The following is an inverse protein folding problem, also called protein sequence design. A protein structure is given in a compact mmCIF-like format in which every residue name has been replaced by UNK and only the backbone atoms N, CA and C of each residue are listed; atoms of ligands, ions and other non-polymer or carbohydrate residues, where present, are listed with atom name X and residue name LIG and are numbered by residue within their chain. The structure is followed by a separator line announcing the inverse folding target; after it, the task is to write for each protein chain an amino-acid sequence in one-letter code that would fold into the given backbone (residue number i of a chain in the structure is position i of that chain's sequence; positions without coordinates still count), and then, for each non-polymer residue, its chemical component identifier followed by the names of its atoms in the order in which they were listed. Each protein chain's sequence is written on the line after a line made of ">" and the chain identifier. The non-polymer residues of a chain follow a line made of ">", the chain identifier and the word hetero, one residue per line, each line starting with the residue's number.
data_IF_403875430541
#
_entry.id   IF_403875430541
#
_cell.length_a   1.000
_cell.length_b   1.000
_cell.length_c   1.000
_cell.angle_alpha   90.00
_cell.angle_beta   90.00
_cell.angle_gamma   90.00
#
_symmetry.space_group_name_H-M   'P 1'
#
loop_
_entity.id
_entity.type
_entity.pdbx_description
1 polymer ?
#
# COMPACT_ATOMS: atom_id res chain seq x y z
N UNK A 1 24.79 -9.11 -8.38
CA UNK A 1 24.11 -8.31 -9.51
C UNK A 1 23.98 -9.11 -11.08
N UNK A 2 24.56 -10.85 -10.94
CA UNK A 2 24.18 -11.51 -11.86
C UNK A 2 23.00 -12.18 -12.32
N UNK A 3 21.90 -12.30 -11.61
CA UNK A 3 21.40 -13.47 -10.77
C UNK A 3 19.66 -12.91 -11.55
N UNK A 4 19.55 -11.55 -11.66
CA UNK A 4 18.25 -10.82 -11.73
C UNK A 4 17.69 -10.71 -13.66
N UNK A 5 18.52 -10.86 -14.44
CA UNK A 5 18.40 -10.86 -15.56
C UNK A 5 17.98 -12.16 -16.43
N UNK A 6 18.06 -13.65 -15.44
CA UNK A 6 17.34 -14.74 -16.18
C UNK A 6 15.57 -15.00 -15.96
N UNK A 7 15.49 -13.86 -14.36
CA UNK A 7 14.16 -14.10 -14.30
C UNK A 7 12.86 -13.13 -14.89
N UNK A 8 13.11 -12.07 -15.60
CA UNK A 8 12.72 -11.79 -16.69
C UNK A 8 12.74 -12.12 -18.06
N UNK A 9 13.56 -13.40 -18.43
CA UNK A 9 13.51 -14.04 -19.69
C UNK A 9 12.57 -15.30 -19.50
N UNK A 10 12.62 -15.55 -18.46
CA UNK A 10 11.73 -16.86 -18.07
C UNK A 10 9.88 -16.32 -18.05
N UNK A 11 9.79 -15.11 -18.06
CA UNK A 11 7.97 -14.65 -17.67
C UNK A 11 7.42 -14.41 -19.18
N UNK A 12 8.43 -13.72 -20.04
CA UNK A 12 8.00 -13.71 -21.61
C UNK A 12 8.15 -14.92 -22.22
N UNK A 13 9.18 -15.67 -21.33
CA UNK A 13 9.01 -17.46 -22.44
C UNK A 13 8.14 -17.82 -21.65
N UNK A 14 6.94 -18.00 -20.80
CA UNK A 14 5.80 -18.47 -20.02
C UNK A 14 4.82 -18.12 -21.63
N UNK A 15 4.77 -16.98 -22.02
CA UNK A 15 3.78 -16.19 -22.53
C UNK A 15 4.16 -16.68 -23.99
N UNK A 16 5.62 -16.82 -24.42
CA UNK A 16 5.68 -17.09 -26.08
C UNK A 16 5.58 -18.65 -25.63
N UNK A 17 6.26 -19.49 -25.15
CA UNK A 17 5.69 -21.04 -25.09
C UNK A 17 3.94 -21.50 -25.23
N UNK A 18 3.23 -20.34 -24.33
CA UNK A 18 1.61 -20.99 -24.98
C UNK A 18 1.39 -20.76 -26.38
N UNK A 19 2.51 -19.75 -27.51
CA UNK A 19 2.15 -19.91 -28.83
C UNK A 19 2.92 -21.13 -29.77
N UNK A 20 3.77 -21.59 -29.19
CA UNK A 20 4.35 -22.62 -30.36
C UNK A 20 3.94 -24.01 -30.24
N UNK A 21 3.35 -24.29 -29.49
CA UNK A 21 2.93 -25.79 -29.54
C UNK A 21 1.64 -26.48 -30.38
N UNK A 22 1.15 -25.41 -30.81
CA UNK A 22 -0.13 -25.55 -31.66
C UNK A 22 0.04 -24.55 -33.24
N UNK A 23 0.16 -24.80 -34.15
CA UNK A 23 0.42 -23.91 -35.00
C UNK A 23 -0.32 -22.93 -35.51
N UNK A 24 -0.01 -21.61 -35.78
CA UNK A 24 -0.24 -20.19 -35.80
C UNK A 24 -1.48 -20.09 -36.06
N UNK A 25 -2.73 -20.48 -35.31
CA UNK A 25 -3.80 -19.99 -36.03
C UNK A 25 -3.56 -18.18 -35.24
N UNK A 26 -3.81 -17.43 -35.51
CA UNK A 26 -3.82 -16.31 -35.31
C UNK A 26 -5.00 -16.35 -34.42
N UNK A 27 -4.90 -15.95 -33.33
CA UNK A 27 -6.21 -16.25 -32.37
C UNK A 27 -7.20 -14.70 -32.91
N UNK A 28 -8.62 -15.29 -33.03
CA UNK A 28 -9.19 -14.26 -33.37
C UNK A 28 -9.38 -12.74 -32.45
N UNK A 29 -8.96 -12.22 -31.59
CA UNK A 29 -8.77 -11.34 -31.01
C UNK A 29 -7.70 -10.37 -31.37
N UNK A 30 -6.36 -10.68 -32.20
CA UNK A 30 -5.13 -10.65 -32.31
C UNK A 30 -5.21 -9.51 -33.14
N UNK A 31 -6.26 -9.12 -33.60
CA UNK A 31 -6.39 -7.59 -34.73
C UNK A 31 -6.34 -6.89 -33.56
N UNK A 32 -8.19 -6.97 -33.40
CA UNK A 32 -8.36 -6.06 -32.46
C UNK A 32 -7.59 -5.88 -30.90
N UNK A 33 -7.53 -6.42 -30.65
CA UNK A 33 -6.37 -6.23 -29.04
C UNK A 33 -5.21 -5.24 -29.13
N UNK A 34 -4.58 -5.45 -30.82
CA UNK A 34 -3.75 -4.67 -30.71
C UNK A 34 -3.77 -3.40 -31.43
N UNK A 35 -5.39 -2.91 -31.40
CA UNK A 35 -5.77 -1.77 -31.95
C UNK A 35 -5.95 -1.05 -30.45
N UNK A 36 -7.11 -1.93 -29.93
CA UNK A 36 -7.81 -1.31 -28.33
C UNK A 36 -6.17 -0.77 -27.58
N UNK A 37 -4.82 -1.72 -27.36
CA UNK A 37 -3.79 -1.31 -26.90
C UNK A 37 -3.46 -0.17 -27.46
N UNK A 38 -3.23 0.28 -28.91
CA UNK A 38 -2.74 0.96 -29.71
C UNK A 38 -3.53 2.67 -29.38
N UNK A 39 -4.77 2.42 -29.15
CA UNK A 39 -6.13 3.30 -28.76
C UNK A 39 -5.63 3.93 -26.98
N UNK A 40 -5.38 2.56 -26.37
CA UNK A 40 -5.82 2.90 -25.19
C UNK A 40 -4.27 3.83 -24.14
N UNK A 41 -3.23 3.09 -25.07
CA UNK A 41 -1.97 3.62 -24.21
C UNK A 41 -1.25 3.69 -25.83
N UNK A 42 -1.02 5.23 -26.04
CA UNK A 42 -0.80 5.53 -27.42
C UNK A 42 1.14 6.02 -26.88
N UNK A 43 1.95 5.52 -27.58
CA UNK A 43 3.23 5.36 -27.72
C UNK A 43 4.21 4.70 -26.89
N UNK A 44 3.33 3.41 -26.85
CA UNK A 44 4.29 2.32 -26.15
C UNK A 44 5.65 1.82 -27.33
N UNK A 45 6.40 1.59 -27.01
CA UNK A 45 7.52 0.92 -27.66
C UNK A 45 7.13 -0.32 -28.25
N UNK A 46 7.75 -0.81 -29.42
CA UNK A 46 7.15 -2.38 -29.68
C UNK A 46 7.56 -3.42 -29.07
N UNK A 47 8.22 -3.39 -28.04
CA UNK A 47 8.34 -4.16 -27.25
C UNK A 47 6.98 -4.87 -26.23
N UNK A 48 6.95 -3.40 -26.04
CA UNK A 48 5.48 -3.18 -24.74
C UNK A 48 4.32 -3.46 -25.74
N UNK A 49 4.15 -2.63 -26.84
CA UNK A 49 3.14 -3.12 -27.63
C UNK A 49 2.87 -4.70 -27.98
N UNK A 50 3.45 -5.15 -28.50
CA UNK A 50 3.88 -6.78 -28.60
C UNK A 50 3.28 -7.47 -27.33
N UNK A 51 3.87 -6.96 -25.95
CA UNK A 51 3.56 -7.49 -24.64
C UNK A 51 2.09 -6.84 -24.28
N UNK A 52 1.56 -5.87 -24.66
CA UNK A 52 0.53 -5.67 -23.93
C UNK A 52 -0.84 -6.15 -24.90
N UNK A 53 -0.59 -6.18 -26.51
CA UNK A 53 -1.29 -6.86 -27.26
C UNK A 53 -1.32 -8.42 -26.61
N UNK A 54 -0.27 -9.38 -26.66
CA UNK A 54 -0.49 -10.48 -25.99
C UNK A 54 -1.04 -11.17 -25.24
N UNK A 55 -0.93 -9.87 -24.07
CA UNK A 55 -1.90 -9.93 -22.59
C UNK A 55 -3.40 -9.56 -22.87
N UNK A 56 -3.51 -8.83 -23.84
CA UNK A 56 -5.06 -8.62 -24.19
C UNK A 56 -5.80 -9.31 -24.89
N UNK A 57 -5.20 -10.10 -25.58
CA UNK A 57 -5.73 -11.40 -26.00
C UNK A 57 -5.87 -12.45 -25.23
N UNK A 58 -5.03 -12.24 -24.23
CA UNK A 58 -5.02 -13.47 -23.14
C UNK A 58 -6.20 -13.23 -22.40
N UNK A 59 -6.23 -11.96 -21.82
CA UNK A 59 -7.62 -11.88 -21.18
C UNK A 59 -9.00 -11.87 -21.74
N UNK A 60 -8.92 -11.88 -23.31
CA UNK A 60 -10.11 -11.78 -23.98
C UNK A 60 -10.54 -13.34 -23.89
N UNK A 61 -9.75 -13.87 -23.77
CA UNK A 61 -9.94 -15.17 -23.79
C UNK A 61 -10.40 -16.23 -22.55
N UNK A 62 -9.98 -15.19 -21.39
CA UNK A 62 -10.42 -15.80 -20.04
C UNK A 62 -11.73 -15.10 -19.83
N UNK A 63 -11.81 -13.73 -20.63
CA UNK A 63 -13.83 -13.35 -20.96
C UNK A 63 -14.45 -14.29 -21.17
N UNK A 64 -14.17 -14.43 -21.94
CA UNK A 64 -15.08 -15.64 -22.52
C UNK A 64 -15.59 -16.81 -21.70
N UNK A 65 -14.62 -17.36 -20.94
CA UNK A 65 -14.83 -18.11 -20.46
C UNK A 65 -15.04 -17.69 -18.85
N UNK A 66 -15.37 -16.29 -18.60
CA UNK A 66 -15.99 -15.70 -17.48
C UNK A 66 -17.46 -15.98 -17.35
N UNK A 67 -18.01 -15.88 -18.55
CA UNK A 67 -19.65 -16.25 -18.74
C UNK A 67 -19.99 -17.71 -18.43
N UNK A 68 -19.16 -18.78 -18.49
CA UNK A 68 -19.45 -19.76 -18.53
C UNK A 68 -19.98 -20.28 -17.43
N UNK A 69 -20.01 -21.63 -16.96
CA UNK A 69 -20.26 -22.04 -15.71
C UNK A 69 -19.38 -22.25 -14.77
N UNK A 70 -19.54 -22.64 -13.65
CA UNK A 70 -18.80 -22.09 -12.48
C UNK A 70 -17.42 -22.77 -12.69
N UNK A 71 -16.63 -23.78 -13.53
CA UNK A 71 -15.46 -24.61 -13.36
C UNK A 71 -14.85 -23.79 -14.73
N UNK A 72 -15.31 -23.28 -15.88
CA UNK A 72 -14.97 -21.90 -16.49
C UNK A 72 -14.61 -20.73 -15.85
N UNK A 73 -15.56 -20.13 -14.78
CA UNK A 73 -15.50 -19.02 -14.38
C UNK A 73 -13.62 -18.87 -13.38
N UNK A 74 -13.92 -20.29 -12.72
CA UNK A 74 -12.39 -20.16 -12.10
C UNK A 74 -11.31 -20.85 -13.28
N UNK A 75 -11.67 -21.48 -14.28
CA UNK A 75 -10.52 -20.89 -15.24
C UNK A 75 -10.27 -19.92 -15.61
N UNK A 76 -11.13 -18.55 -16.23
CA UNK A 76 -10.97 -17.64 -16.09
C UNK A 76 -9.94 -16.47 -15.37
N UNK A 77 -10.40 -17.09 -13.40
CA UNK A 77 -9.98 -16.01 -12.93
C UNK A 77 -8.65 -17.20 -12.76
N UNK A 78 -8.15 -17.95 -13.01
CA UNK A 78 -6.84 -18.59 -12.98
C UNK A 78 -5.82 -17.98 -14.15
N UNK A 79 -6.54 -17.85 -15.31
CA UNK A 79 -6.11 -16.87 -16.20
C UNK A 79 -5.86 -15.51 -16.00
N UNK A 80 -6.96 -14.71 -15.49
CA UNK A 80 -6.64 -13.73 -15.06
C UNK A 80 -5.34 -13.18 -14.54
N UNK A 81 -5.46 -14.22 -13.33
CA UNK A 81 -3.86 -14.01 -12.20
C UNK A 81 -2.98 -14.73 -13.28
N UNK A 82 -2.66 -15.36 -13.83
CA UNK A 82 -1.27 -15.71 -14.86
C UNK A 82 -1.21 -14.19 -15.45
N UNK A 83 -2.40 -14.22 -16.44
CA UNK A 83 -2.11 -12.45 -17.36
C UNK A 83 -1.29 -11.35 -15.99
N UNK A 84 -2.26 -11.02 -15.02
CA UNK A 84 -1.58 -10.24 -14.19
C UNK A 84 -0.36 -10.54 -13.29
N UNK A 85 0.18 -11.12 -13.17
CA UNK A 85 1.38 -12.21 -12.81
C UNK A 85 2.31 -12.04 -13.94
N UNK A 86 2.07 -12.04 -15.28
CA UNK A 86 3.26 -11.85 -16.13
C UNK A 86 3.53 -10.27 -16.21
N UNK A 87 2.13 -9.48 -15.80
CA UNK A 87 2.42 -7.88 -15.76
C UNK A 87 3.34 -7.51 -15.13
N UNK A 88 2.94 -8.02 -13.61
CA UNK A 88 3.36 -7.73 -12.26
C UNK A 88 5.13 -8.11 -12.33
N UNK A 89 5.66 -9.44 -13.01
CA UNK A 89 6.80 -9.86 -13.11
C UNK A 89 7.63 -8.70 -14.34
N UNK A 90 6.66 -8.00 -15.06
CA UNK A 90 7.36 -6.79 -16.26
C UNK A 90 6.51 -5.86 -15.71
N UNK A 91 7.24 -4.93 -14.63
CA UNK A 91 7.22 -3.79 -14.48
C UNK A 91 7.20 -2.58 -15.37
N UNK A 92 8.39 -2.53 -16.04
CA UNK A 92 8.48 -1.78 -17.42
C UNK A 92 7.49 -2.00 -18.28
N UNK A 93 6.94 -2.31 -18.45
CA UNK A 93 6.25 -2.71 -19.81
C UNK A 93 4.52 -2.34 -19.04
N UNK A 94 4.64 -2.74 -17.70
CA UNK A 94 3.30 -2.46 -17.06
C UNK A 94 2.89 -0.70 -17.02
N UNK A 95 4.41 -0.24 -16.73
CA UNK A 95 4.37 1.56 -16.30
C UNK A 95 4.10 1.47 -17.89
N UNK A 96 4.08 1.28 -18.87
CA UNK A 96 4.20 1.91 -20.11
C UNK A 96 2.58 2.17 -20.09
N UNK A 97 1.30 0.81 -19.97
CA UNK A 97 -0.01 1.29 -20.06
C UNK A 97 -0.70 1.14 -18.59
N UNK A 98 -0.70 2.16 -17.75
CA UNK A 98 -1.46 1.73 -16.24
C UNK A 98 -2.79 1.60 -16.56
N UNK A 99 -3.46 2.65 -17.60
CA UNK A 99 -4.63 2.57 -18.01
C UNK A 99 -5.23 0.95 -18.24
N UNK A 100 -4.22 0.18 -18.67
CA UNK A 100 -4.57 -1.22 -19.03
C UNK A 100 -4.35 -2.12 -18.05
N UNK A 101 -3.63 -1.38 -17.13
CA UNK A 101 -2.87 -2.16 -15.91
C UNK A 101 -4.62 -2.32 -15.14
N UNK A 102 -4.76 -1.38 -14.73
CA UNK A 102 -5.91 -0.27 -14.27
C UNK A 102 -7.07 -1.52 -14.14
N UNK A 103 -7.35 -1.53 -15.34
CA UNK A 103 -8.78 -2.63 -15.99
C UNK A 103 -8.39 -4.08 -15.99
N UNK A 104 -7.36 -4.22 -16.14
CA UNK A 104 -7.23 -5.56 -15.63
C UNK A 104 -6.89 -6.20 -14.59
N UNK A 105 -7.02 -5.49 -13.43
CA UNK A 105 -6.49 -5.16 -12.12
C UNK A 105 -8.13 -5.16 -11.76
N UNK A 106 -8.95 -4.45 -11.94
CA UNK A 106 -10.82 -4.26 -11.83
C UNK A 106 -11.36 -5.79 -12.59
N UNK A 107 -10.91 -6.13 -13.64
CA UNK A 107 -12.11 -7.52 -14.46
C UNK A 107 -11.35 -8.68 -13.36
N UNK A 108 -10.25 -8.88 -13.29
CA UNK A 108 -9.53 -10.03 -12.19
C UNK A 108 -10.65 -9.53 -11.08
N UNK A 109 -10.67 -8.73 -10.46
CA UNK A 109 -11.46 -8.45 -9.15
C UNK A 109 -12.88 -8.73 -8.97
N UNK A 110 -13.53 -8.51 -10.56
CA UNK A 110 -14.79 -8.48 -10.58
C UNK A 110 -14.89 -9.97 -10.35
N UNK A 111 -14.21 -10.72 -11.15
CA UNK A 111 -14.40 -12.28 -11.19
C UNK A 111 -14.20 -12.65 -9.84
N UNK A 112 -13.17 -12.96 -9.12
CA UNK A 112 -12.58 -12.92 -7.64
C UNK A 112 -14.41 -12.93 -6.91
N UNK A 113 -14.69 -11.72 -7.16
CA UNK A 113 -15.58 -11.35 -6.10
C UNK A 113 -17.00 -11.93 -6.67
N UNK A 114 -17.29 -12.63 -8.04
CA UNK A 114 -18.13 -13.36 -8.13
C UNK A 114 -18.15 -14.74 -8.46
N UNK A 115 -16.98 -15.18 -7.63
CA UNK A 115 -16.73 -16.62 -7.25
C UNK A 115 -16.55 -16.23 -5.37
N UNK A 116 -16.95 -15.53 -5.05
CA UNK A 116 -16.88 -15.43 -3.21
C UNK A 116 -15.42 -15.22 -2.44
N UNK A 117 -13.93 -14.64 -3.06
CA UNK A 117 -13.28 -14.16 -2.75
C UNK A 117 -13.06 -12.77 -2.93
N UNK A 118 -14.03 -11.92 -2.02
CA UNK A 118 -14.44 -10.49 -1.38
C UNK A 118 -12.89 -9.56 -1.16
N UNK A 119 -11.74 -10.40 -0.15
CA UNK A 119 -10.84 -9.93 0.36
C UNK A 119 -9.72 -10.15 -0.74
N UNK A 120 -9.88 -10.95 -1.53
CA UNK A 120 -8.80 -11.05 -2.54
C UNK A 120 -9.47 -10.10 -3.77
N UNK A 121 -10.72 -10.10 -3.95
CA UNK A 121 -11.30 -8.58 -4.84
C UNK A 121 -10.56 -7.48 -4.19
N UNK A 122 -10.76 -6.74 -3.13
CA UNK A 122 -10.32 -6.19 -2.62
C UNK A 122 -8.63 -5.69 -2.84
N UNK A 123 -7.94 -6.70 -2.65
CA UNK A 123 -6.67 -6.37 -2.57
C UNK A 123 -6.10 -6.25 -4.00
N UNK A 124 -7.03 -6.79 -5.26
CA UNK A 124 -6.66 -6.51 -6.81
C UNK A 124 -7.44 -5.25 -6.78
N UNK A 125 -8.04 -4.61 -6.40
CA UNK A 125 -8.83 -3.31 -6.52
C UNK A 125 -7.48 -2.45 -5.70
N UNK A 126 -6.96 -2.71 -4.68
CA UNK A 126 -5.92 -1.61 -4.41
C UNK A 126 -4.76 -1.74 -4.98
N UNK A 127 -4.80 -2.94 -5.37
CA UNK A 127 -3.25 -3.10 -6.60
C UNK A 127 -3.31 -2.06 -7.82
N UNK A 128 -4.61 -2.63 -8.35
CA UNK A 128 -4.86 -1.67 -9.70
C UNK A 128 -5.46 -0.17 -9.64
N UNK A 129 -5.48 0.31 -8.46
CA UNK A 129 -5.68 2.02 -7.82
C UNK A 129 -4.09 2.19 -7.93
N UNK A 130 -3.09 1.73 -7.53
CA UNK A 130 -2.21 2.13 -7.99
C UNK A 130 -1.56 2.51 -9.30
N UNK A 131 -1.42 1.87 -10.13
CA UNK A 131 -1.85 1.96 -11.55
C UNK A 131 -2.88 3.56 -12.24
N UNK A 132 -4.20 2.92 -11.26
CA UNK A 132 -5.03 4.18 -11.94
C UNK A 132 -4.42 5.77 -11.05
N UNK A 133 -3.77 5.65 -10.34
CA UNK A 133 -3.04 7.00 -10.21
C UNK A 133 -1.60 7.31 -10.46
N UNK A 134 -1.10 6.27 -11.16
CA UNK A 134 0.04 6.58 -12.28
C UNK A 134 -0.40 7.25 -13.49
N UNK A 135 -1.16 6.95 -14.14
CA UNK A 135 -2.53 7.02 -15.23
C UNK A 135 -2.67 8.59 -14.69
N UNK A 136 -3.56 8.88 -13.55
CA UNK A 136 -4.12 10.16 -13.61
C UNK A 136 -3.08 11.23 -13.33
N UNK A 137 -1.87 11.05 -12.56
CA UNK A 137 -0.28 11.63 -12.46
C UNK A 137 -0.05 12.00 -13.74
N UNK A 138 0.32 10.73 -14.50
CA UNK A 138 1.15 11.41 -16.19
C UNK A 138 -0.05 11.82 -17.10
N UNK A 139 -1.17 11.79 -17.11
CA UNK A 139 -2.23 12.88 -17.59
C UNK A 139 -2.26 14.70 -17.02
N UNK A 140 -1.88 14.28 -15.85
CA UNK A 140 -1.77 15.45 -15.07
C UNK A 140 -0.25 16.35 -15.87
N UNK A 141 0.91 15.62 -15.76
CA UNK A 141 1.81 16.67 -16.04
C UNK A 141 2.19 16.49 -17.62
N UNK A 142 1.23 15.76 -18.48
CA UNK A 142 1.01 15.48 -19.45
C UNK A 142 1.22 17.43 -20.09
N UNK A 143 1.27 18.36 -20.09
CA UNK A 143 1.18 19.82 -19.86
C UNK A 143 1.56 20.21 -22.07
N UNK A 144 1.89 19.38 -22.43
CA UNK A 144 2.71 20.39 -23.96
C UNK A 144 2.08 19.04 -25.41
N UNK A 145 0.67 19.28 -25.76
CA UNK A 145 0.77 18.63 -27.01
C UNK A 145 0.37 17.32 -27.57
N UNK A 146 0.27 16.65 -26.59
CA UNK A 146 -0.31 15.08 -27.05
C UNK A 146 -1.98 15.01 -26.61
N UNK A 147 -2.50 14.38 -27.70
CA UNK A 147 -4.00 13.75 -27.39
C UNK A 147 -4.16 13.27 -26.08
N UNK A 148 -4.75 14.13 -25.09
CA UNK A 148 -4.83 14.05 -23.67
C UNK A 148 -6.35 13.21 -23.83
N UNK A 149 -6.13 11.36 -23.53
CA UNK A 149 -7.19 10.44 -22.93
C UNK A 149 -7.05 10.46 -21.37
N UNK A 150 -8.25 11.42 -20.86
CA UNK A 150 -8.65 11.26 -19.59
C UNK A 150 -9.67 10.10 -19.54
N UNK A 151 -9.66 9.14 -19.10
CA UNK A 151 -10.88 8.53 -18.80
C UNK A 151 -11.80 8.30 -17.24
N UNK A 152 -12.67 9.47 -17.57
CA UNK A 152 -13.20 9.93 -16.44
C UNK A 152 -13.85 9.06 -15.52
N UNK A 153 -14.79 8.07 -16.48
CA UNK A 153 -16.00 7.23 -16.39
C UNK A 153 -15.03 6.22 -15.56
N UNK A 154 -13.67 5.46 -16.05
CA UNK A 154 -12.77 4.47 -15.61
C UNK A 154 -12.65 4.67 -14.48
N UNK A 155 -11.84 6.06 -13.99
CA UNK A 155 -11.51 6.56 -12.82
C UNK A 155 -13.01 6.53 -11.80
N UNK A 156 -13.68 7.08 -11.69
CA UNK A 156 -14.84 7.20 -10.88
C UNK A 156 -15.64 5.65 -10.66
N UNK A 157 -15.75 5.01 -12.23
CA UNK A 157 -16.35 3.85 -11.46
C UNK A 157 -15.35 2.71 -10.43
N UNK A 158 -13.97 3.00 -11.31
CA UNK A 158 -12.96 2.23 -10.13
C UNK A 158 -13.08 2.30 -8.58
N UNK A 159 -13.07 4.05 -8.27
CA UNK A 159 -12.98 4.75 -6.97
C UNK A 159 -14.20 4.48 -6.26
N UNK A 160 -15.33 4.16 -6.97
CA UNK A 160 -16.68 3.22 -6.17
C UNK A 160 -16.56 2.18 -5.57
N UNK A 161 -16.08 1.45 -6.59
CA UNK A 161 -15.89 -0.23 -6.80
C UNK A 161 -14.74 -0.21 -5.35
N UNK A 162 -13.87 -0.10 -5.32
CA UNK A 162 -12.35 0.57 -4.27
C UNK A 162 -13.05 0.93 -3.35
N UNK A 163 -13.77 1.91 -3.34
CA UNK A 163 -14.23 2.62 -1.68
C UNK A 163 -15.27 1.63 -1.10
N UNK A 164 -16.20 0.58 -1.72
CA UNK A 164 -17.53 0.17 -1.61
C UNK A 164 -16.90 -1.32 -0.45
N UNK A 165 -15.98 -2.20 -1.55
CA UNK A 165 -15.08 -3.16 -1.38
C UNK A 165 -14.20 -2.87 0.11
N UNK A 166 -13.73 -1.46 0.05
CA UNK A 166 -12.68 -1.20 1.62
C UNK A 166 -14.22 -0.93 2.54
N UNK A 167 -14.82 -0.65 2.52
CA UNK A 167 -16.08 -0.16 3.47
C UNK A 167 -16.55 -1.22 3.98
N UNK A 168 -17.13 -2.31 3.64
CA UNK A 168 -17.38 -3.32 3.61
C UNK A 168 -16.41 -4.26 4.28
N UNK A 169 -14.77 -4.43 4.26
CA UNK A 169 -14.13 -5.67 4.80
C UNK A 169 -12.74 -4.98 5.28
N UNK A 170 -13.21 -3.52 5.71
CA UNK A 170 -12.21 -3.09 6.10
C UNK A 170 -12.25 -3.52 7.80
N UNK A 171 -10.49 -3.18 8.10
CA UNK A 171 -10.63 -3.78 9.76
C UNK A 171 -11.48 -2.97 10.61
N UNK A 172 -12.48 -3.44 11.26
CA UNK A 172 -13.48 -3.28 12.16
C UNK A 172 -12.89 -2.11 12.88
N UNK A 173 -13.60 -0.81 13.63
CA UNK A 173 -12.83 -0.45 14.79
C UNK A 173 -12.69 -0.51 15.73
N UNK A 174 -12.01 -0.95 17.08
CA UNK A 174 -11.74 -1.93 18.14
C UNK A 174 -11.89 -1.05 18.96
N UNK A 175 -12.45 -0.81 20.48
CA UNK A 175 -11.86 -0.57 21.54
C UNK A 175 -10.48 -0.57 21.77
N UNK A 176 -9.78 0.10 22.30
CA UNK A 176 -8.88 0.38 22.27
C UNK A 176 -8.24 -0.86 23.82
N UNK A 177 -7.44 -1.91 23.92
CA UNK A 177 -7.39 -2.62 24.69
C UNK A 177 -6.03 -2.25 25.96
N UNK A 178 -6.20 -2.17 26.98
CA UNK A 178 -4.96 -2.04 27.87
C UNK A 178 -4.06 -2.80 28.08
N UNK A 179 -2.39 -2.67 27.75
CA UNK A 179 -1.39 -3.52 27.46
C UNK A 179 -1.58 -4.19 29.02
N UNK A 180 -1.69 -5.62 29.33
CA UNK A 180 -1.93 -6.27 30.43
C UNK A 180 -0.70 -7.65 30.56
N UNK A 181 0.12 -7.38 29.64
CA UNK A 181 1.21 -8.24 30.24
C UNK A 181 2.49 -8.24 31.53
N UNK A 182 2.93 -9.19 31.51
CA UNK A 182 3.81 -9.09 32.36
C UNK A 182 4.97 -8.04 32.43
N UNK A 183 5.68 -7.74 31.47
CA UNK A 183 6.70 -6.85 31.47
C UNK A 183 6.49 -6.06 29.64
N UNK A 184 6.19 -4.61 29.53
CA UNK A 184 6.19 -3.77 28.44
C UNK A 184 7.74 -3.85 27.50
N UNK A 185 6.98 -4.43 26.45
CA UNK A 185 8.42 -4.34 25.31
C UNK A 185 8.58 -3.24 25.32
N UNK A 186 10.15 -3.00 24.84
CA UNK A 186 11.28 -1.85 24.46
C UNK A 186 10.66 -1.56 23.14
N UNK A 187 10.14 -0.23 23.10
CA UNK A 187 9.88 0.91 21.68
C UNK A 187 10.64 1.77 21.68
N UNK A 188 11.24 2.08 20.27
CA UNK A 188 11.79 2.82 20.10
C UNK A 188 10.88 3.80 18.73
N UNK A 189 10.69 5.09 19.16
CA UNK A 189 10.01 5.73 18.38
C UNK A 189 10.81 6.46 17.41
N UNK A 190 10.80 6.36 15.69
CA UNK A 190 11.63 6.64 14.72
C UNK A 190 10.84 7.83 14.05
N UNK A 191 11.55 8.89 13.49
CA UNK A 191 11.33 9.35 12.54
C UNK A 191 12.11 10.29 12.08
N UNK A 192 11.72 10.78 10.25
CA UNK A 192 12.59 11.21 9.45
C UNK A 192 12.12 12.87 9.03
N UNK A 193 11.97 13.52 9.52
CA UNK A 193 12.37 15.19 9.40
C UNK A 193 13.52 16.08 8.65
N UNK A 194 13.63 15.22 7.62
CA UNK A 194 14.52 15.95 6.91
C UNK A 194 13.87 16.02 5.26
N UNK A 195 14.20 17.57 5.12
CA UNK A 195 13.23 18.23 3.99
C UNK A 195 14.09 18.94 3.25
N UNK A 196 15.21 18.29 2.03
CA UNK A 196 16.21 19.34 1.23
C UNK A 196 14.61 20.03 0.96
N UNK A 197 15.45 21.73 0.50
CA UNK A 197 15.03 22.50 -0.75
C UNK A 197 15.01 21.77 -2.01
N UNK A 198 13.71 21.47 -2.17
CA UNK A 198 13.61 20.69 -3.89
C UNK A 198 12.70 21.62 -4.28
N UNK A 199 13.79 22.44 -5.92
CA UNK A 199 13.00 22.96 -6.52
C UNK A 199 11.93 22.61 -7.22
N UNK A 200 11.41 21.44 -7.37
CA UNK A 200 10.34 20.76 -8.09
C UNK A 200 9.07 20.56 -6.99
N UNK A 201 9.44 20.40 -5.38
CA UNK A 201 8.16 20.68 -4.47
C UNK A 201 7.44 21.66 -3.95
N UNK A 202 8.18 23.14 -4.69
CA UNK A 202 7.66 24.40 -4.00
C UNK A 202 8.17 24.14 -2.52
N UNK A 203 8.93 23.55 -2.28
CA UNK A 203 9.53 23.77 -0.51
C UNK A 203 10.20 25.03 -0.39
N UNK A 204 9.88 25.91 0.11
CA UNK A 204 10.16 27.14 0.80
C UNK A 204 11.68 26.78 1.25
N UNK A 205 13.03 27.50 1.26
CA UNK A 205 14.03 27.42 2.28
C UNK A 205 14.06 26.73 3.61
N UNK A 206 13.24 26.97 4.48
CA UNK A 206 12.64 26.53 5.56
C UNK A 206 11.50 25.44 5.93
N UNK A 207 11.36 23.79 6.14
CA UNK A 207 10.29 23.74 6.29
C UNK A 207 10.09 23.53 7.88
N UNK A 208 8.51 24.11 8.33
CA UNK A 208 8.41 24.60 9.34
C UNK A 208 8.20 23.62 10.51
N UNK A 209 7.46 22.00 9.54
CA UNK A 209 7.63 20.50 10.27
C UNK A 209 8.37 19.99 11.58
N UNK A 210 9.68 19.69 11.25
CA UNK A 210 10.29 19.55 12.55
C UNK A 210 9.94 20.40 13.91
N UNK A 211 9.69 21.68 13.54
CA UNK A 211 9.47 22.55 14.88
C UNK A 211 8.54 22.63 15.54
N UNK A 212 7.08 21.50 14.30
CA UNK A 212 5.97 21.25 15.29
C UNK A 212 6.05 19.93 15.68
N UNK A 213 6.40 18.76 14.94
CA UNK A 213 5.98 17.59 15.03
C UNK A 213 7.23 17.05 16.25
N UNK A 214 8.55 17.33 16.22
CA UNK A 214 9.97 16.61 16.48
C UNK A 214 9.06 17.08 18.06
N UNK A 215 8.94 18.04 18.66
CA UNK A 215 8.23 18.10 19.88
C UNK A 215 7.52 17.31 20.44
N UNK A 216 6.37 17.17 19.59
CA UNK A 216 4.98 16.49 19.99
C UNK A 216 5.77 15.12 20.01
N UNK A 217 6.40 14.67 19.10
CA UNK A 217 6.73 13.01 19.10
C UNK A 217 7.78 12.69 20.10
N UNK A 218 8.57 13.71 20.47
CA UNK A 218 9.55 13.53 21.80
C UNK A 218 8.91 13.50 22.78
N UNK A 219 7.94 14.29 23.13
CA UNK A 219 6.87 14.35 24.20
C UNK A 219 5.79 13.43 24.66
N UNK A 220 5.30 12.74 23.55
CA UNK A 220 4.89 11.04 23.64
C UNK A 220 5.80 9.97 23.69
N UNK A 221 6.99 10.43 22.91
CA UNK A 221 7.91 9.17 23.60
C UNK A 221 8.36 9.20 25.04
N UNK A 222 8.53 10.77 25.29
CA UNK A 222 9.09 10.38 27.09
C UNK A 222 8.11 10.10 28.07
N UNK A 223 6.69 10.36 27.50
CA UNK A 223 5.71 10.04 28.65
C UNK A 223 5.33 8.63 28.93
N UNK A 224 6.17 7.75 27.63
CA UNK A 224 5.68 6.31 27.87
C UNK A 224 6.70 5.68 28.09
N UNK A 225 8.33 6.56 28.58
CA UNK A 225 9.26 5.97 28.32
C UNK A 225 10.30 5.06 26.97
N UNK A 226 9.75 5.61 25.82
CA UNK A 226 10.40 5.25 24.59
C UNK A 226 10.93 5.66 24.53
N UNK A 227 12.27 5.29 23.33
CA UNK A 227 13.83 6.59 22.47
C UNK A 227 13.17 6.74 21.66
N UNK A 228 13.31 7.88 21.79
CA UNK A 228 13.13 8.52 20.00
C UNK A 228 14.35 8.69 19.60
N UNK A 229 14.06 8.71 18.38
CA UNK A 229 15.33 8.61 17.28
C UNK A 229 14.94 9.32 16.09
N UNK A 230 15.66 10.44 15.84
CA UNK A 230 15.09 11.55 15.10
C UNK A 230 16.01 11.00 14.24
N UNK A 231 16.04 11.02 12.86
CA UNK A 231 16.78 10.39 11.78
C UNK A 231 17.12 11.38 10.78
N UNK A 232 18.27 12.80 10.86
CA UNK A 232 18.38 14.22 10.32
C UNK A 232 19.70 13.80 9.06
N UNK A 233 20.01 12.65 8.97
CA UNK A 233 20.52 12.13 7.50
C UNK A 233 19.98 10.87 7.20
N UNK A 234 20.18 10.74 5.71
CA UNK A 234 18.84 9.53 4.59
C UNK A 234 20.25 8.60 4.52
N UNK A 235 19.94 7.40 4.21
CA UNK A 235 20.66 6.35 4.11
C UNK A 235 20.52 6.41 2.56
N UNK A 236 19.62 7.19 1.89
CA UNK A 236 19.39 7.22 0.66
C UNK A 236 19.61 8.66 0.40
N UNK A 237 20.66 9.20 0.07
CA UNK A 237 20.42 10.52 0.26
C UNK A 237 20.63 11.02 -1.27
N UNK A 238 20.24 10.49 -2.22
CA UNK A 238 19.43 10.32 -3.28
C UNK A 238 18.24 10.26 -3.99
N UNK A 239 17.49 9.79 -3.43
CA UNK A 239 16.34 9.51 -3.19
C UNK A 239 15.44 10.38 -2.25
N UNK A 240 14.10 10.58 -2.45
CA UNK A 240 13.20 11.29 -1.58
C UNK A 240 13.17 10.44 0.02
N UNK A 241 12.79 10.77 1.21
CA UNK A 241 13.22 10.78 2.48
C UNK A 241 12.24 9.52 2.70
N UNK A 242 11.11 9.40 2.15
CA UNK A 242 9.80 8.42 2.57
C UNK A 242 10.72 6.68 1.87
N UNK A 243 11.65 6.51 1.31
CA UNK A 243 12.37 5.63 0.84
C UNK A 243 13.56 5.04 1.58
N UNK A 244 13.99 6.31 3.20
CA UNK A 244 14.52 5.68 3.50
C UNK A 244 14.01 4.90 5.36
N UNK A 245 12.54 4.95 5.10
CA UNK A 245 11.87 4.50 5.97
C UNK A 245 12.01 3.11 6.39
N UNK A 246 11.82 2.14 5.61
CA UNK A 246 12.43 0.66 5.80
C UNK A 246 14.49 0.57 5.89
N UNK A 247 14.60 1.07 5.49
CA UNK A 247 16.23 0.87 6.06
C UNK A 247 16.64 1.60 7.36
N UNK A 248 16.11 2.53 7.68
CA UNK A 248 16.45 3.05 9.14
C UNK A 248 15.66 2.33 10.42
N UNK A 249 14.05 1.38 9.96
CA UNK A 249 13.98 0.61 10.35
C UNK A 249 14.82 -0.44 10.62
N UNK A 250 15.13 -1.23 9.78
CA UNK A 250 15.86 -2.14 9.43
C UNK A 250 17.35 -1.89 10.74
N UNK A 251 18.18 -1.20 10.64
CA UNK A 251 19.18 -0.84 11.02
C UNK A 251 18.76 -0.97 11.84
N UNK A 252 17.84 -0.44 12.73
CA UNK A 252 17.07 -0.04 14.47
C UNK A 252 17.15 -1.57 14.80
N UNK A 253 16.33 -2.52 14.40
CA UNK A 253 15.84 -4.30 14.74
C UNK A 253 17.07 -4.65 14.99
N UNK A 254 18.52 -4.34 14.00
CA UNK A 254 19.61 -5.16 14.01
C UNK A 254 20.69 -4.62 14.75
N UNK A 255 20.81 -3.63 15.16
CA UNK A 255 21.56 -2.83 16.19
C UNK A 255 21.73 -3.73 17.95
N UNK A 256 22.47 -3.78 18.39
CA UNK A 256 23.46 -4.66 19.00
C UNK A 256 22.81 -4.31 20.43
N UNK A 257 21.33 -3.18 20.80
CA UNK A 257 20.94 -2.68 21.27
C UNK A 257 19.28 -2.94 20.85
N UNK A 258 19.18 -3.40 20.03
CA UNK A 258 17.74 -3.43 18.68
C UNK A 258 16.66 -3.66 20.14
N UNK A 259 15.36 -2.54 19.64
CA UNK A 259 14.28 -2.78 20.59
C UNK A 259 13.52 -4.19 20.28
N UNK A 260 12.51 -4.28 21.03
CA UNK A 260 11.29 -5.52 20.70
C UNK A 260 10.45 -4.97 19.78
N UNK A 261 10.46 -3.53 19.34
CA UNK A 261 9.52 -3.23 18.18
C UNK A 261 10.04 -1.43 17.87
N UNK A 262 9.69 -0.92 16.74
CA UNK A 262 10.31 -0.17 16.24
C UNK A 262 8.65 0.56 15.87
N UNK A 263 8.15 1.95 16.23
CA UNK A 263 7.25 2.52 15.91
C UNK A 263 7.93 3.72 14.80
N UNK A 264 7.28 3.72 13.58
CA UNK A 264 7.53 4.67 12.77
C UNK A 264 6.96 5.44 12.75
N UNK A 265 7.18 7.20 12.43
CA UNK A 265 6.23 7.95 12.12
C UNK A 265 6.26 8.93 11.18
N UNK A 266 6.15 9.52 10.20
CA UNK A 266 6.74 10.04 9.41
C UNK A 266 6.13 11.84 9.76
N UNK A 267 7.09 12.62 9.32
CA UNK A 267 7.64 14.08 10.08
C UNK A 267 6.14 15.21 9.69
N UNK A 268 5.01 14.58 8.96
CA UNK A 268 4.03 14.86 9.56
C UNK A 268 2.63 14.54 9.71
N UNK A 269 2.55 13.48 10.67
CA UNK A 269 1.91 13.04 11.21
C UNK A 269 2.39 13.45 12.99
N UNK A 270 1.13 13.32 13.72
CA UNK A 270 1.17 13.73 15.22
C UNK A 270 0.24 12.49 16.30
N UNK A 271 0.90 12.50 17.49
CA UNK A 271 0.31 12.01 18.41
C UNK A 271 -0.60 12.84 18.79
N UNK A 272 -1.54 12.98 18.88
CA UNK A 272 -3.04 13.11 19.57
C UNK A 272 -4.00 12.35 20.69
N UNK A 273 -3.51 11.21 20.58
CA UNK A 273 -4.05 10.87 22.28
C UNK A 273 -2.56 10.21 22.89
N UNK A 274 -2.54 11.04 23.86
CA UNK A 274 -1.28 10.73 24.74
C UNK A 274 -1.19 9.87 25.65
N UNK A 275 -3.06 9.52 25.87
CA UNK A 275 -3.12 8.59 27.40
C UNK A 275 -3.02 6.69 26.60
N UNK A 276 -3.13 6.63 24.76
CA UNK A 276 -2.59 5.73 24.33
C UNK A 276 -1.21 4.95 24.25
N UNK A 277 -0.75 3.90 24.53
CA UNK A 277 0.24 3.83 24.70
C UNK A 277 0.56 2.48 23.18
N UNK A 278 1.78 2.73 22.42
CA UNK A 278 1.63 1.45 21.56
C UNK A 278 1.68 0.62 21.83
N UNK A 279 2.10 -0.26 23.34
CA UNK A 279 1.36 -1.35 23.82
C UNK A 279 0.26 -1.57 23.84
N UNK A 280 -0.72 -0.46 24.20
CA UNK A 280 -2.05 -1.05 24.17
C UNK A 280 -2.73 -0.78 22.67
N UNK A 281 -2.01 -0.65 21.43
CA UNK A 281 -2.09 -0.84 19.94
C UNK A 281 -2.10 -2.11 19.80
N UNK A 282 -0.79 -2.68 20.17
CA UNK A 282 0.01 -4.01 20.10
C UNK A 282 -1.15 -4.82 20.64
N UNK A 283 -1.69 -4.98 22.24
CA UNK A 283 -2.92 -5.28 22.58
C UNK A 283 -3.89 -5.81 21.66
N UNK A 284 -4.40 -4.43 21.37
CA UNK A 284 -5.93 -4.56 20.95
C UNK A 284 -5.73 -5.25 19.38
N UNK A 285 -4.62 -5.40 18.81
CA UNK A 285 -4.14 -6.64 17.39
C UNK A 285 -3.64 -7.60 17.95
N UNK A 286 -3.36 -8.12 18.99
CA UNK A 286 -3.07 -9.44 19.40
C UNK A 286 -1.50 -9.24 19.22
N UNK A 287 -0.55 -8.28 19.18
CA UNK A 287 0.85 -8.51 18.32
C UNK A 287 1.53 -8.19 19.53
N UNK A 288 0.71 -7.75 20.86
CA UNK A 288 1.84 -8.34 22.15
C UNK A 288 1.95 -9.98 22.50
N UNK A 289 1.14 -10.80 21.94
CA UNK A 289 1.71 -12.23 22.28
C UNK A 289 2.92 -12.31 21.54
N UNK A 290 3.66 -13.88 21.71
CA UNK A 290 4.74 -13.81 21.18
C UNK A 290 4.24 -14.78 19.59
N UNK A 291 3.78 -15.27 19.48
CA UNK A 291 2.97 -15.64 18.28
C UNK A 291 2.14 -14.33 17.53
N UNK A 292 2.01 -13.07 17.69
CA UNK A 292 1.04 -12.00 17.18
C UNK A 292 2.10 -11.79 15.85
N UNK A 293 1.12 -11.22 15.08
CA UNK A 293 1.69 -10.29 14.21
C UNK A 293 3.19 -9.72 14.63
N UNK A 294 3.77 -9.68 12.93
CA UNK A 294 5.25 -8.58 13.13
C UNK A 294 5.28 -7.48 13.12
N UNK A 295 4.07 -7.23 12.13
CA UNK A 295 3.84 -5.82 11.28
C UNK A 295 2.37 -5.19 11.20
N UNK A 296 2.25 -3.98 11.65
CA UNK A 296 1.21 -3.26 12.17
C UNK A 296 0.91 -2.33 11.30
N UNK A 297 0.27 -1.82 10.26
CA UNK A 297 0.15 -0.82 9.79
C UNK A 297 -1.53 -0.53 9.24
N UNK A 298 -1.57 0.67 8.75
CA UNK A 298 -3.35 1.07 9.12
C UNK A 298 -3.58 0.64 7.00
N UNK A 299 -4.82 0.48 6.86
CA UNK A 299 -5.54 -0.25 5.67
C UNK A 299 -6.20 1.04 5.16
N UNK A 300 -6.76 1.39 4.30
CA UNK A 300 -7.21 2.32 3.74
C UNK A 300 -7.78 2.38 2.55
N UNK A 301 -8.41 2.73 1.29
CA UNK A 301 -9.36 2.41 -0.07
C UNK A 301 -7.69 2.07 -0.92
N UNK A 302 -6.66 2.90 -0.76
CA UNK A 302 -5.40 2.88 -1.29
C UNK A 302 -4.68 1.76 -1.30
N UNK A 303 -4.88 0.89 -0.43
CA UNK A 303 -4.34 -0.04 0.06
C UNK A 303 -3.69 0.30 1.20
N UNK A 304 -2.37 0.30 2.04
CA UNK A 304 -1.70 0.69 3.03
C UNK A 304 -1.11 2.25 3.41
N UNK A 305 -1.23 2.90 4.30
CA UNK A 305 -0.56 3.76 4.66
C UNK A 305 0.86 3.92 6.02
N UNK A 306 1.75 4.36 4.74
CA UNK A 306 3.48 3.40 5.90
C UNK A 306 3.70 5.20 6.54
N UNK A 307 3.03 5.70 6.35
CA UNK A 307 3.33 7.09 7.37
C UNK A 307 3.25 6.70 9.18
N UNK A 308 2.58 5.91 9.30
CA UNK A 308 3.12 5.36 10.60
C UNK A 308 2.54 4.08 10.31
N UNK A 309 3.37 3.30 11.39
CA UNK A 309 3.82 1.79 11.48
C UNK A 309 4.63 0.91 12.12
N UNK A 310 4.47 -0.30 12.63
CA UNK A 310 4.86 -0.59 13.58
C UNK A 310 6.23 -2.45 13.19
N UNK A 311 7.18 -2.21 13.50
CA UNK A 311 7.50 -3.79 13.25
C UNK A 311 8.59 -4.53 14.19
N UNK A 312 8.12 -5.64 14.70
CA UNK A 312 8.33 -6.22 16.21
C UNK A 312 10.06 -6.52 15.32
N UNK A 313 11.04 -6.80 16.01
CA UNK A 313 12.11 -7.50 16.09
C UNK A 313 12.23 -9.14 15.62
N UNK A 314 12.53 -9.24 14.23
CA UNK A 314 12.21 -10.67 14.20
C UNK A 314 12.79 -10.99 12.45
N UNK A 315 13.31 -12.49 12.32
CA UNK A 315 13.81 -12.70 11.36
C UNK A 315 12.74 -12.12 10.11
N UNK A 316 11.53 -12.42 10.63
CA UNK A 316 10.56 -12.31 9.18
C UNK A 316 10.62 -10.83 8.93
N UNK A 317 10.93 -9.85 9.88
CA UNK A 317 10.74 -8.24 9.58
C UNK A 317 12.08 -8.11 8.72
N UNK A 318 12.75 -8.60 9.37
CA UNK A 318 14.36 -8.30 8.46
C UNK A 318 13.93 -8.70 7.25
N UNK A 319 14.05 -10.00 7.16
CA UNK A 319 14.08 -10.47 5.47
C UNK A 319 12.74 -9.43 4.76
N UNK A 320 11.51 -9.40 5.55
CA UNK A 320 10.42 -8.46 4.54
C UNK A 320 11.63 -7.07 4.17
N UNK A 321 11.90 -6.29 5.17
CA UNK A 321 12.25 -5.45 5.04
C UNK A 321 13.60 -4.95 4.36
N UNK A 322 14.31 -5.76 3.81
CA UNK A 322 15.60 -6.06 2.33
C UNK A 322 14.48 -6.28 1.29
N UNK A 323 13.44 -7.64 1.08
CA UNK A 323 12.56 -7.46 -0.05
C UNK A 323 11.93 -6.31 -0.44
N UNK A 324 11.52 -5.39 0.85
CA UNK A 324 10.56 -4.42 0.19
C UNK A 324 11.68 -3.44 -0.16
N UNK A 325 12.83 -3.15 0.76
CA UNK A 325 14.23 -2.25 -0.22
C UNK A 325 14.30 -2.33 -1.54
N UNK A 326 14.39 -3.99 -1.90
CA UNK A 326 14.97 -4.24 -3.27
C UNK A 326 13.75 -4.01 -4.33
N UNK A 327 12.27 -3.96 -3.58
CA UNK A 327 11.18 -4.17 -4.99
C UNK A 327 11.70 -2.59 -5.71
N UNK A 328 11.13 -3.14 -6.96
CA UNK A 328 10.84 -2.50 -8.32
C UNK A 328 9.57 -1.73 -8.29
N UNK A 329 8.36 -2.02 -7.31
CA UNK A 329 7.34 -1.54 -7.69
C UNK A 329 6.84 0.00 -6.51
N UNK A 330 7.67 0.76 -6.67
CA UNK A 330 7.75 2.61 -6.32
C UNK A 330 7.07 3.58 -7.28
N UNK A 331 5.91 2.68 -7.18
CA UNK A 331 4.70 3.84 -8.19
C UNK A 331 4.06 4.97 -7.60
N UNK A 332 3.31 4.21 -6.33
CA UNK A 332 3.10 5.18 -5.55
C UNK A 332 3.74 5.04 -4.18
N UNK A 333 4.76 5.69 -4.25
CA UNK A 333 5.89 5.98 -3.20
C UNK A 333 6.45 4.03 -2.54
N UNK A 334 6.59 4.49 -1.48
CA UNK A 334 7.00 3.53 -0.84
C UNK A 334 6.15 2.61 0.09
N UNK A 335 4.97 3.14 0.19
CA UNK A 335 3.61 2.67 0.22
C UNK A 335 3.07 1.08 -0.77
N UNK A 336 3.46 1.24 -2.05
CA UNK A 336 3.56 0.33 -3.16
C UNK A 336 3.92 -1.03 -2.85
N UNK A 337 5.74 -0.55 -2.48
CA UNK A 337 6.78 -1.04 -2.06
C UNK A 337 6.50 -2.31 -1.25
N UNK A 338 6.27 -1.24 -0.02
CA UNK A 338 5.19 -2.64 0.99
C UNK A 338 4.23 -3.25 0.65
N UNK A 339 3.13 -2.73 0.21
CA UNK A 339 2.00 -3.27 -0.02
C UNK A 339 2.17 -4.91 -0.96
N UNK A 340 3.06 -4.29 -2.26
CA UNK A 340 3.47 -5.12 -3.60
C UNK A 340 3.66 -6.76 -2.56
N UNK A 341 4.84 -6.39 -1.40
CA UNK A 341 5.70 -7.62 -1.06
C UNK A 341 4.34 -8.31 -0.09
N UNK A 342 3.57 -7.15 0.53
CA UNK A 342 2.94 -8.25 1.54
C UNK A 342 1.56 -8.98 0.47
N UNK A 343 1.52 -8.49 -0.64
CA UNK A 343 0.34 -9.33 -1.26
C UNK A 343 0.52 -10.44 -2.19
N UNK A 344 2.35 -9.97 -2.98
CA UNK A 344 2.75 -10.53 -3.83
C UNK A 344 2.83 -12.61 -3.60
N UNK A 345 3.26 -13.08 -2.03
CA UNK A 345 3.08 -14.43 -1.94
C UNK A 345 1.84 -15.05 -2.41
N UNK A 346 0.76 -14.39 -1.93
CA UNK A 346 -0.63 -15.28 -2.05
C UNK A 346 -1.54 -14.87 -3.40
N UNK A 347 -1.20 -13.48 -3.58
CA UNK A 347 -2.37 -12.50 -4.45
C UNK A 347 -3.15 -13.51 -5.63
N UNK A 348 -2.06 -13.98 -6.13
CA UNK A 348 -2.52 -14.57 -7.50
C UNK A 348 -2.52 -15.84 -7.38
N UNK A 349 -2.16 -16.72 -6.09
CA UNK A 349 -2.52 -18.11 -6.00
C UNK A 349 -4.02 -18.65 -5.99
N UNK A 350 -4.46 -19.25 -6.62
CA UNK A 350 -5.39 -20.36 -6.39
C UNK A 350 -5.39 -20.86 -5.28
N UNK A 351 -5.63 -20.53 -4.00
CA UNK A 351 -5.19 -21.70 -2.60
C UNK A 351 -5.55 -23.08 -2.88
N UNK A 352 -5.19 -23.91 -2.19
CA UNK A 352 -5.82 -25.95 -1.83
C UNK A 352 -7.29 -25.39 -1.65
N UNK A 353 -7.85 -26.42 -2.38
CA UNK A 353 -9.21 -27.09 -1.90
C UNK A 353 -9.26 -26.96 -0.36
N UNK A 354 -9.95 -25.50 0.48
CA UNK A 354 -10.33 -26.10 1.22
C UNK A 354 -12.09 -26.19 1.64
N UNK A 355 -12.58 -27.53 2.60
CA UNK A 355 -13.91 -27.83 2.16
C UNK A 355 -14.56 -27.36 3.24
N UNK A 356 -15.07 -25.89 3.16
CA UNK A 356 -15.63 -25.21 4.07
C UNK A 356 -17.19 -26.17 4.45
N UNK A 357 -17.52 -26.33 5.74
CA UNK A 357 -18.71 -26.80 5.51
C UNK A 357 -20.49 -26.12 5.02
N UNK A 358 -20.84 -26.81 4.32
CA UNK A 358 -22.10 -25.73 3.65
C UNK A 358 -21.70 -25.24 2.41
N UNK A 359 -20.28 -25.06 2.10
CA UNK A 359 -20.01 -24.89 0.66
C UNK A 359 -19.17 -25.26 -0.37
N UNK A 360 -19.89 -25.19 -1.36
CA UNK A 360 -19.39 -26.06 -2.72
C UNK A 360 -17.58 -25.86 -2.66
N UNK A 361 -16.77 -27.64 -2.79
CA UNK A 361 -15.55 -27.27 -2.14
C UNK A 361 -14.93 -26.39 -3.96
N UNK A 362 -14.33 -25.22 -2.97
CA UNK A 362 -13.13 -24.47 -3.91
C UNK A 362 -12.23 -23.86 -2.72
N UNK A 363 -11.36 -23.27 -3.85
CA UNK A 363 -10.04 -22.53 -3.37
C UNK A 363 -10.38 -21.48 -1.67
N UNK A 364 -9.83 -21.85 -0.78
CA UNK A 364 -9.98 -20.63 0.33
C UNK A 364 -9.73 -18.85 -0.38
N UNK A 365 -10.31 -18.07 -0.18
CA UNK A 365 -9.97 -16.44 -0.19
C UNK A 365 -8.84 -16.33 0.46
N UNK A 366 -7.86 -15.37 -0.23
CA UNK A 366 -6.91 -14.56 0.44
C UNK A 366 -6.79 -14.31 1.83
N UNK A 367 -5.45 -14.24 2.07
CA UNK A 367 -5.59 -14.40 3.90
C UNK A 367 -4.41 -13.57 3.29
N UNK A 368 -3.76 -12.75 4.66
CA UNK A 368 -2.67 -12.08 4.70
C UNK A 368 -1.60 -12.78 5.24
N UNK A 369 -0.02 -12.71 4.83
CA UNK A 369 1.18 -13.58 6.06
C UNK A 369 0.39 -13.27 7.15
N UNK A 370 0.19 -14.02 8.16
CA UNK A 370 0.08 -14.29 9.83
C UNK A 370 0.50 -13.55 10.81
N UNK A 371 2.51 -13.00 9.51
CA UNK A 371 3.04 -11.83 10.45
C UNK A 371 2.54 -10.25 10.21
N UNK A 372 1.11 -10.17 9.77
CA UNK A 372 0.70 -8.90 9.46
C UNK A 372 -0.36 -8.45 9.97
N UNK A 373 -0.48 -7.62 10.55
CA UNK A 373 -1.86 -7.36 10.58
C UNK A 373 -2.32 -5.71 10.40
N UNK A 374 -3.42 -5.68 9.60
CA UNK A 374 -4.28 -4.42 9.47
C UNK A 374 -4.89 -3.65 10.84
N UNK A 375 -4.20 -2.68 10.65
CA UNK A 375 -5.08 -1.86 12.02
C UNK A 375 -6.26 -0.63 11.25
N UNK A 376 -7.06 -0.51 12.10
CA UNK A 376 -8.25 0.55 11.48
C UNK A 376 -7.54 2.17 11.74
N UNK A 377 -8.06 2.77 10.67
CA UNK A 377 -6.75 4.00 10.76
C UNK A 377 -7.00 4.58 12.07
N UNK A 378 -7.84 5.24 12.54
CA UNK A 378 -8.15 5.75 14.13
C UNK A 378 -7.22 5.58 14.92
N UNK A 379 -6.36 4.13 14.86
CA UNK A 379 -5.40 3.69 15.94
C UNK A 379 -4.24 4.05 15.22
N UNK A 380 -4.00 4.71 14.07
CA UNK A 380 -2.37 5.01 14.26
C UNK A 380 -2.65 5.92 12.68
N UNK A 381 -3.38 6.11 11.96
CA UNK A 381 -3.51 6.85 10.62
C UNK A 381 -4.35 7.37 10.08
N UNK A 382 -5.11 8.25 11.06
CA UNK A 382 -6.64 8.86 10.84
C UNK A 382 -6.46 10.20 10.15
N UNK A 383 -6.82 10.36 8.55
CA UNK A 383 -6.29 11.38 7.28
C UNK A 383 -6.84 12.55 8.07
N UNK A 384 -6.81 13.76 7.69
CA UNK A 384 -7.22 14.78 8.07
C UNK A 384 -7.73 15.51 6.38
N UNK A 385 -9.04 16.25 6.42
CA UNK A 385 -9.65 16.85 4.57
C UNK A 385 -8.31 17.82 4.34
N UNK A 386 -8.51 18.41 3.11
CA UNK A 386 -9.14 17.24 2.05
C UNK A 386 -8.67 15.68 2.05
N UNK A 387 -7.61 15.39 2.00
CA UNK A 387 -7.26 14.10 2.01
C UNK A 387 -8.08 12.70 2.22
N UNK A 388 -8.53 12.97 3.78
CA UNK A 388 -9.55 12.41 3.88
C UNK A 388 -11.09 11.91 2.83
N UNK A 389 -11.62 13.15 2.65
CA UNK A 389 -12.33 12.83 1.81
C UNK A 389 -12.04 12.77 0.25
N UNK A 390 -10.92 13.07 -0.08
CA UNK A 390 -10.44 12.71 -1.52
C UNK A 390 -10.62 11.30 -1.98
N UNK A 391 -9.67 10.84 -0.95
CA UNK A 391 -9.22 9.26 -1.19
C UNK A 391 -10.32 7.91 -0.37
N UNK A 392 -11.63 9.20 0.06
CA UNK A 392 -12.72 8.06 0.56
C UNK A 392 -12.41 7.97 2.38
N UNK A 393 -11.15 7.41 2.95
CA UNK A 393 -10.09 7.38 3.86
C UNK A 393 -10.77 7.96 5.49
N UNK A 394 -10.54 6.80 6.24
CA UNK A 394 -11.15 7.59 7.68
C UNK A 394 -10.50 8.91 8.47
N UNK A 395 -11.36 9.49 8.19
CA UNK A 395 -11.34 11.31 9.09
C UNK A 395 -11.21 11.13 10.15
N UNK A 396 -10.00 11.44 10.73
CA UNK A 396 -9.50 11.38 12.27
C UNK A 396 -10.65 12.67 13.01
N UNK A 397 -10.73 12.18 14.39
CA UNK A 397 -12.09 12.10 15.18
C UNK A 397 -10.98 12.56 16.68
N UNK A 398 -11.28 13.48 17.35
CA UNK A 398 -11.06 13.65 18.57
C UNK A 398 -11.04 12.53 19.61
N UNK A 399 -9.81 11.95 19.89
CA UNK A 399 -9.20 10.61 21.15
C UNK A 399 -8.70 10.26 19.87
N UNK A 400 -8.48 9.93 18.53
CA UNK A 400 -7.95 9.42 17.93
C UNK A 400 -6.09 9.55 17.79
N UNK A 401 -5.36 8.04 17.81
CA UNK A 401 -4.18 7.92 18.12
C UNK A 401 -3.13 8.44 17.63
N UNK A 402 -3.25 8.66 15.96
CA UNK A 402 -2.31 9.83 15.39
C UNK A 402 -3.24 10.44 14.40
N UNK A 403 -2.86 11.89 14.60
CA UNK A 403 -3.26 12.80 12.84
C UNK A 403 -2.45 12.37 12.25
N UNK A 404 -2.64 12.17 10.75
CA UNK A 404 -1.97 12.36 9.59
C UNK A 404 -1.79 13.44 8.68
N UNK A 405 -1.25 13.97 8.08
CA UNK A 405 -1.60 14.99 7.23
C UNK A 405 -1.09 13.94 5.66
N UNK A 406 -1.05 13.22 5.33
CA UNK A 406 -0.88 12.63 4.10
C UNK A 406 -1.89 13.05 3.17
N UNK A 407 -1.26 13.79 1.99
CA UNK A 407 -1.95 14.44 0.70
C UNK A 407 -1.96 15.76 0.90
N UNK A 408 -1.93 16.52 2.26
CA UNK A 408 -1.81 17.78 3.17
C UNK A 408 -0.96 18.50 3.27
N UNK A 409 0.06 18.62 2.25
CA UNK A 409 1.37 19.45 1.95
C UNK A 409 1.25 20.87 3.20
N UNK A 410 2.45 21.00 3.77
CA UNK A 410 2.20 21.83 4.63
C UNK A 410 2.68 23.32 3.75
N UNK A 411 2.75 23.28 2.28
CA UNK A 411 2.88 24.73 1.62
C UNK A 411 1.43 25.47 1.05
N UNK A 412 0.61 24.37 2.07
CA UNK A 412 -0.84 24.66 1.40
C UNK A 412 -1.49 25.61 3.13
N UNK A 413 -1.83 26.95 2.73
CA UNK A 413 -1.85 27.48 3.91
C UNK A 413 -2.99 27.10 5.18
N UNK A 414 -3.88 26.45 4.48
CA UNK A 414 -4.73 25.38 5.02
C UNK A 414 -4.22 24.29 6.19
N UNK A 415 -3.56 23.57 5.63
CA UNK A 415 -3.22 22.20 5.68
C UNK A 415 -1.82 22.52 6.78
N UNK A 416 -1.10 23.96 6.95
CA UNK A 416 -0.26 24.36 7.46
C UNK A 416 -0.83 24.77 9.15
N UNK A 417 -2.15 25.48 8.78
CA UNK A 417 -2.92 25.87 10.08
C UNK A 417 -3.45 24.91 11.15
N UNK A 418 -3.96 23.88 9.96
CA UNK A 418 -4.26 22.32 10.72
C UNK A 418 -3.05 21.67 11.73
N UNK A 419 -1.76 21.97 10.63
CA UNK A 419 -0.71 21.67 11.53
C UNK A 419 -0.07 21.84 12.81
N UNK A 420 -0.08 23.35 13.04
CA UNK A 420 -0.59 24.20 13.74
C UNK A 420 -0.99 23.98 14.76
N UNK A 421 -2.72 23.75 14.52
CA UNK A 421 -3.76 23.58 14.96
C UNK A 421 -3.48 22.24 16.41
N UNK A 422 -3.12 21.26 15.79
CA UNK A 422 -2.70 19.60 15.84
C UNK A 422 -1.59 19.77 17.03
N UNK A 423 -0.51 20.74 16.58
CA UNK A 423 0.92 20.60 17.47
C UNK A 423 -0.07 20.97 18.70
N UNK A 424 -0.64 22.57 18.71
CA UNK A 424 -1.00 22.91 19.85
C UNK A 424 -1.97 22.33 21.02
N UNK A 425 -2.76 21.23 19.95
CA UNK A 425 -3.82 20.30 20.86
C UNK A 425 -2.96 19.07 21.55
N UNK A 426 -2.10 18.77 20.66
CA UNK A 426 -1.35 17.48 21.67
C UNK A 426 -0.81 17.96 22.85
N UNK A 427 0.13 19.46 22.56
CA UNK A 427 1.05 19.59 23.38
C UNK A 427 -0.27 20.04 24.96
N UNK A 428 -1.49 20.64 24.56
CA UNK A 428 -2.59 20.51 26.06
C UNK A 428 -2.76 18.84 26.23
N UNK A 429 -2.63 18.05 25.70
CA UNK A 429 -3.14 16.78 26.20
C UNK A 429 -1.92 15.93 27.03
N UNK A 430 -0.64 16.55 26.40
CA UNK A 430 0.42 16.24 27.34
C UNK A 430 0.47 16.46 28.93
N UNK A 431 0.54 17.70 28.98
CA UNK A 431 0.16 18.95 29.56
C UNK A 431 -0.60 19.03 31.02
N UNK A 432 -1.99 18.72 30.06
CA UNK A 432 -2.84 18.64 31.01
C UNK A 432 -3.28 16.94 31.76
N UNK A 433 -3.05 15.96 31.86
CA UNK A 433 -2.92 14.79 32.55
C UNK A 433 -2.62 14.74 33.79
N UNK A 434 -2.04 15.96 34.10
CA UNK A 434 -1.63 16.08 35.85
C UNK A 434 -2.65 16.88 36.70
N UNK A 435 -3.94 16.61 36.54
CA UNK A 435 -4.48 17.28 37.65
C UNK A 435 -6.24 17.30 37.28
N UNK A 436 -6.32 15.57 37.89
CA UNK A 436 -8.02 15.25 37.86
C UNK A 436 -7.81 14.18 39.27
N UNK A 437 -7.46 14.81 40.02
CA UNK A 437 -7.07 13.89 41.36
C UNK A 437 -7.36 15.34 42.17
N UNK A 438 -8.52 15.41 42.84
CA UNK A 438 -9.23 16.08 44.33
C UNK A 438 -10.58 15.63 44.36
#
# INVERSE_FOLDING_TARGET
>A
MRPLLAAAAAGLGLLMLATEAGGQQDSYFSLVSRQLVEEECPGLTPEALQAWSSLQVHFFDAQALAYGGQESRWTALAAGFEGLSALMNNLEVAYQCPVGATRHFRQVAEWALGLGHPFRARSLMQMGNIFKIQAMSRWWKSKSGGAKRFQPRLQVEYTIAVTQLHAALQVPLRRVARFSGPSRPRVEVHSICNYKPDPTSNTGSECPLPGLSVPNHRAYAERHGYRYVLHTELPLPDREAHYSKMLVIHEALRSATAPDWVFFIDCDAFFTNAATSVSDILETYGAAAAAGPHFLVAEDPGGINTGTLLFRRSDWSLAFLERVAASQFGAAWDQSMFFWELLQPELFQLGRLEHTLGQPPGPADFKLPPEVAFVHQAHLNGFVPPASRDWSAYEWQPGDFVRHFAGCPWQEGHCLGLMRETAALAQRELLGGGSGGS
#
